data_IF_595345610986
#
_entry.id   IF_595345610986
#
_cell.length_a   1.000
_cell.length_b   1.000
_cell.length_c   1.000
_cell.angle_alpha   90.00
_cell.angle_beta   90.00
_cell.angle_gamma   90.00
#
_symmetry.space_group_name_H-M   'P 1'
#
loop_
_entity.id
_entity.type
_entity.pdbx_description
1 polymer ?
#
# COMPACT_ATOMS: atom_id res chain seq x y z
N UNK A 1 14.74 29.86 -60.64
CA UNK A 1 14.18 30.65 -59.91
C UNK A 1 14.07 29.66 -59.12
N UNK A 2 14.43 29.13 -57.84
CA UNK A 2 14.20 28.13 -56.76
C UNK A 2 13.84 28.82 -55.56
N UNK A 3 12.57 28.18 -55.60
CA UNK A 3 11.58 28.36 -53.98
C UNK A 3 11.67 27.44 -53.08
N UNK A 4 12.10 28.74 -52.04
CA UNK A 4 12.86 28.05 -50.85
C UNK A 4 11.62 27.67 -49.77
N UNK A 5 11.61 26.90 -49.86
CA UNK A 5 10.29 26.12 -48.64
C UNK A 5 10.98 26.31 -47.58
N UNK A 6 10.68 27.52 -46.71
CA UNK A 6 10.93 27.33 -45.31
C UNK A 6 9.79 26.73 -44.72
N UNK A 7 10.07 25.60 -44.26
CA UNK A 7 9.47 24.03 -42.87
C UNK A 7 9.66 25.11 -41.82
N UNK A 8 8.64 25.90 -41.41
CA UNK A 8 8.52 26.41 -40.00
C UNK A 8 7.81 25.06 -38.68
N UNK A 9 9.02 24.15 -38.06
CA UNK A 9 9.04 23.45 -37.29
C UNK A 9 8.32 23.81 -35.84
N UNK A 10 6.69 24.18 -36.10
CA UNK A 10 6.05 24.65 -34.74
C UNK A 10 6.36 23.24 -34.08
N UNK A 11 7.52 23.46 -32.75
CA UNK A 11 7.41 23.02 -31.53
C UNK A 11 6.36 22.87 -30.85
N UNK A 12 5.45 22.36 -30.54
CA UNK A 12 4.41 22.62 -29.08
C UNK A 12 4.94 21.70 -28.01
N UNK A 13 5.69 22.78 -26.90
CA UNK A 13 6.21 22.83 -25.90
C UNK A 13 4.83 22.57 -25.36
N UNK A 14 4.47 21.32 -25.27
CA UNK A 14 3.45 20.59 -23.94
C UNK A 14 4.77 20.92 -22.94
N UNK A 15 3.92 21.95 -21.94
CA UNK A 15 4.23 22.34 -20.75
C UNK A 15 3.39 21.21 -20.09
N UNK A 16 3.85 19.84 -20.59
CA UNK A 16 3.20 19.05 -18.96
C UNK A 16 3.44 19.77 -17.76
N UNK A 17 2.25 20.23 -17.11
CA UNK A 17 1.96 21.09 -15.58
C UNK A 17 2.33 19.68 -14.78
N UNK A 18 3.70 19.37 -14.02
CA UNK A 18 3.53 18.31 -13.23
C UNK A 18 2.62 18.32 -12.11
N UNK A 19 1.15 17.38 -12.38
CA UNK A 19 0.02 17.64 -11.33
C UNK A 19 1.24 17.01 -10.53
N UNK A 20 1.20 17.36 -9.43
CA UNK A 20 1.56 17.25 -8.15
C UNK A 20 0.65 15.72 -7.68
N UNK A 21 0.91 14.93 -7.15
CA UNK A 21 0.20 13.65 -7.01
C UNK A 21 -0.90 14.24 -5.58
N UNK A 22 -1.68 15.02 -5.62
CA UNK A 22 -2.43 15.39 -4.58
C UNK A 22 -3.90 14.26 -4.25
N UNK A 23 -3.77 12.76 -5.14
CA UNK A 23 -4.34 11.82 -5.07
C UNK A 23 -3.95 10.65 -4.95
N UNK A 24 -4.61 9.76 -4.05
CA UNK A 24 -3.62 8.73 -3.76
C UNK A 24 -3.85 7.47 -5.08
N UNK A 25 -4.74 7.53 -5.83
CA UNK A 25 -5.01 6.76 -6.89
C UNK A 25 -4.48 6.97 -8.33
N UNK A 26 -3.03 8.08 -8.05
CA UNK A 26 -2.40 8.17 -9.25
C UNK A 26 -0.98 7.16 -8.70
N UNK A 27 -0.67 7.13 -7.50
CA UNK A 27 0.14 6.16 -6.40
C UNK A 27 -0.61 4.31 -7.01
N UNK A 28 0.56 3.68 -7.99
CA UNK A 28 0.24 2.41 -8.04
C UNK A 28 1.53 1.14 -7.51
N UNK A 29 1.39 -0.12 -7.27
CA UNK A 29 2.07 -0.65 -6.52
C UNK A 29 2.12 -1.89 -7.20
N UNK A 30 2.48 -2.32 -7.76
CA UNK A 30 3.08 -3.23 -9.21
C UNK A 30 2.01 -3.14 -10.42
N UNK A 31 1.57 -1.96 -10.93
CA UNK A 31 0.58 -1.34 -11.93
C UNK A 31 -1.03 -1.18 -11.12
N UNK A 32 -0.80 -1.46 -9.87
CA UNK A 32 -2.22 -1.55 -9.47
C UNK A 32 -2.65 -0.55 -8.66
N UNK A 33 -3.97 -0.01 -8.83
CA UNK A 33 -4.36 1.25 -8.19
C UNK A 33 -5.80 1.12 -7.28
N UNK A 34 -5.76 2.00 -6.46
CA UNK A 34 -7.19 1.68 -5.56
C UNK A 34 -7.91 2.74 -6.48
N UNK A 35 -9.26 1.61 -6.50
CA UNK A 35 -10.36 2.25 -7.36
C UNK A 35 -10.34 1.15 -8.74
N UNK A 36 -9.64 0.08 -8.70
CA UNK A 36 -9.62 -0.98 -9.25
C UNK A 36 -9.96 -2.15 -9.07
N UNK A 37 -10.63 -2.50 -10.04
CA UNK A 37 -11.32 -4.17 -9.60
C UNK A 37 -10.58 -5.62 -9.49
N UNK A 38 -10.60 -6.02 -7.95
CA UNK A 38 -9.38 -7.03 -8.09
C UNK A 38 -9.97 -8.14 -8.88
N UNK A 39 -11.05 -7.99 -9.36
CA UNK A 39 -11.24 -9.07 -10.26
C UNK A 39 -10.46 -8.82 -12.11
N UNK A 40 -9.57 -7.91 -11.93
CA UNK A 40 -8.96 -7.70 -13.30
C UNK A 40 -7.54 -9.03 -13.09
N UNK A 41 -7.19 -8.94 -11.56
CA UNK A 41 -5.98 -9.42 -11.27
C UNK A 41 -6.53 -10.96 -11.04
N UNK A 42 -7.46 -11.54 -10.23
CA UNK A 42 -7.42 -12.62 -9.50
C UNK A 42 -8.84 -12.99 -9.83
N UNK A 43 -9.30 -14.68 -9.95
CA UNK A 43 -10.91 -14.77 -10.45
C UNK A 43 -11.98 -14.67 -9.35
N UNK A 44 -13.25 -14.23 -9.39
CA UNK A 44 -14.13 -14.49 -8.35
C UNK A 44 -14.17 -15.21 -7.54
N UNK A 45 -13.90 -16.63 -7.91
CA UNK A 45 -13.86 -17.76 -6.64
C UNK A 45 -12.62 -17.57 -6.20
N UNK A 46 -11.82 -16.92 -6.40
CA UNK A 46 -10.17 -17.58 -5.55
C UNK A 46 -10.52 -16.20 -4.47
N UNK A 47 -10.81 -14.89 -4.82
CA UNK A 47 -11.21 -13.75 -3.71
C UNK A 47 -12.18 -14.42 -2.93
N UNK A 48 -13.46 -14.72 -2.94
CA UNK A 48 -14.32 -15.15 -2.20
C UNK A 48 -13.31 -16.27 -1.22
N UNK A 49 -12.93 -17.31 -1.56
CA UNK A 49 -12.33 -18.07 -0.79
C UNK A 49 -11.15 -17.52 0.21
N UNK A 50 -10.48 -16.84 -0.37
CA UNK A 50 -9.45 -15.81 0.55
C UNK A 50 -10.02 -14.65 1.55
N UNK A 51 -11.30 -14.25 1.07
CA UNK A 51 -12.13 -13.82 2.26
C UNK A 51 -12.49 -14.39 2.90
N UNK A 52 -13.21 -15.79 2.88
CA UNK A 52 -13.39 -16.44 3.77
C UNK A 52 -11.83 -16.94 4.77
N UNK A 53 -11.32 -17.43 4.63
CA UNK A 53 -10.42 -18.08 4.63
C UNK A 53 -9.37 -17.05 5.54
N UNK A 54 -9.31 -15.87 5.52
CA UNK A 54 -8.78 -14.73 6.10
C UNK A 54 -10.02 -13.77 7.19
N UNK A 55 -10.68 -14.27 7.30
CA UNK A 55 -11.94 -14.10 8.20
C UNK A 55 -11.30 -14.37 9.20
N UNK A 56 -11.34 -15.59 9.97
CA UNK A 56 -11.22 -15.94 11.33
C UNK A 56 -9.19 -15.82 12.24
N UNK A 57 -8.37 -15.24 10.86
CA UNK A 57 -6.92 -14.88 10.98
C UNK A 57 -7.02 -13.39 11.65
N UNK A 58 -8.12 -12.65 11.29
CA UNK A 58 -8.35 -11.04 11.96
C UNK A 58 -8.70 -10.76 12.75
N UNK A 59 -9.14 -10.75 14.00
CA UNK A 59 -10.38 -10.67 15.03
C UNK A 59 -10.93 -9.23 14.73
N UNK A 60 -10.19 -8.62 13.57
CA UNK A 60 -11.26 -7.17 13.00
C UNK A 60 -11.76 -7.28 12.26
N UNK A 61 -11.64 -8.30 11.35
CA UNK A 61 -12.15 -8.42 10.20
C UNK A 61 -13.75 -8.56 9.89
N UNK A 62 -14.34 -7.68 9.79
CA UNK A 62 -15.88 -7.44 9.69
C UNK A 62 -16.36 -7.68 8.05
N UNK A 63 -17.87 -7.88 7.92
CA UNK A 63 -18.20 -8.01 6.68
C UNK A 63 -18.17 -7.05 6.13
N UNK A 64 -17.75 -5.53 6.73
CA UNK A 64 -17.62 -4.45 5.83
C UNK A 64 -16.37 -3.99 5.06
N UNK A 65 -15.35 -4.71 5.86
CA UNK A 65 -14.15 -5.05 4.69
C UNK A 65 -13.40 -6.89 4.88
N UNK A 66 -13.15 -7.25 3.71
CA UNK A 66 -12.15 -8.35 3.64
C UNK A 66 -11.15 -8.46 3.28
N UNK A 67 -9.58 -9.26 3.56
CA UNK A 67 -8.54 -8.89 3.35
C UNK A 67 -8.44 -10.41 2.37
N UNK A 68 -7.83 -9.91 0.80
CA UNK A 68 -7.24 -11.05 -0.49
C UNK A 68 -5.68 -10.82 -0.03
N UNK A 69 -5.26 -11.68 -0.74
CA UNK A 69 -3.67 -11.48 -0.96
C UNK A 69 -3.40 -12.45 -2.25
N UNK A 70 -2.84 -11.53 -3.28
CA UNK A 70 -1.60 -11.49 -4.41
C UNK A 70 -0.44 -12.14 -4.23
N UNK A 71 0.28 -13.18 -4.40
CA UNK A 71 1.37 -13.83 -4.79
C UNK A 71 1.52 -14.47 -6.50
N UNK A 72 2.73 -13.37 -6.55
CA UNK A 72 2.82 -13.41 -7.77
C UNK A 72 4.28 -13.29 -8.42
N UNK A 73 5.31 -13.29 -9.10
CA UNK A 73 6.40 -12.99 -9.90
C UNK A 73 6.69 -11.42 -9.76
N UNK A 74 6.20 -10.44 -8.45
CA UNK A 74 5.98 -9.19 -8.46
C UNK A 74 7.94 -8.35 -9.14
N UNK A 75 8.20 -7.09 -9.46
CA UNK A 75 9.14 -7.03 -9.62
C UNK A 75 9.95 -6.75 -8.30
N UNK A 76 9.53 -5.82 -7.30
CA UNK A 76 9.56 -5.02 -6.46
C UNK A 76 9.34 -5.85 -4.76
N UNK A 77 7.63 -6.61 -4.84
CA UNK A 77 7.45 -6.95 -4.11
C UNK A 77 6.81 -8.58 -3.70
N UNK A 78 7.55 -9.13 -2.55
CA UNK A 78 7.23 -10.40 -2.12
C UNK A 78 5.44 -11.22 -2.53
N UNK A 79 4.73 -10.25 -1.89
CA UNK A 79 3.33 -10.74 -2.01
C UNK A 79 2.35 -8.87 -2.42
N UNK A 80 1.31 -9.23 -2.73
CA UNK A 80 0.12 -8.07 -1.87
C UNK A 80 -0.86 -8.80 -1.23
N UNK A 81 -1.25 -7.35 -0.76
CA UNK A 81 -2.90 -7.52 0.10
C UNK A 81 -3.74 -6.13 -0.38
N UNK A 82 -4.62 -6.74 -0.08
CA UNK A 82 -5.64 -6.07 -1.33
C UNK A 82 -6.96 -5.72 0.14
N UNK A 83 -7.53 -4.68 0.54
CA UNK A 83 -9.11 -4.63 1.55
C UNK A 83 -9.91 -4.20 -0.02
N UNK A 84 -11.00 -5.36 0.05
CA UNK A 84 -12.64 -5.33 -0.39
C UNK A 84 -13.47 -5.01 0.32
N UNK A 85 -14.55 -4.72 -0.17
CA UNK A 85 -16.45 -5.19 0.19
C UNK A 85 -16.45 -6.66 0.12
N UNK A 86 -16.52 -7.26 0.62
CA UNK A 86 -17.29 -8.66 0.32
C UNK A 86 -18.06 -8.99 -0.41
N UNK A 87 -19.55 -7.69 -0.22
CA UNK A 87 -20.93 -7.46 -0.82
C UNK A 87 -20.44 -6.63 -2.09
N UNK A 88 -19.47 -6.27 -2.09
CA UNK A 88 -19.29 -5.60 -3.51
C UNK A 88 -18.71 -6.48 -4.61
N UNK A 89 -19.81 -6.56 -5.87
CA UNK A 89 -19.42 -7.79 -6.87
C UNK A 89 -18.57 -7.23 -7.64
N UNK A 90 -18.35 -6.25 -7.70
CA UNK A 90 -16.94 -5.59 -8.72
C UNK A 90 -15.57 -5.79 -7.72
N UNK A 91 -15.85 -6.24 -6.40
CA UNK A 91 -14.20 -5.76 -5.56
C UNK A 91 -13.68 -4.40 -5.75
N UNK A 92 -14.07 -3.32 -5.79
CA UNK A 92 -13.02 -2.37 -5.54
C UNK A 92 -12.28 -2.41 -4.61
N UNK A 93 -10.67 -2.06 -4.84
CA UNK A 93 -9.95 -2.00 -4.38
C UNK A 93 -9.88 -0.36 -3.30
N UNK A 94 -10.09 -1.18 -2.20
CA UNK A 94 -9.72 0.21 -1.29
C UNK A 94 -8.58 0.78 -0.40
N UNK A 95 -7.65 -0.73 -0.76
CA UNK A 95 -6.37 -0.47 0.21
C UNK A 95 -5.56 -1.66 -0.66
N UNK A 96 -4.19 -1.03 -0.90
CA UNK A 96 -3.49 -1.98 -1.26
C UNK A 96 -1.80 -1.86 -0.44
N UNK A 97 -1.49 -2.69 0.15
CA UNK A 97 -0.31 -3.40 1.04
C UNK A 97 0.69 -4.03 0.28
N UNK A 98 1.87 -3.64 -0.49
CA UNK A 98 3.00 -4.24 -0.90
C UNK A 98 3.82 -4.47 0.56
N UNK A 99 4.81 -6.04 0.11
CA UNK A 99 5.25 -5.91 1.43
C UNK A 99 6.85 -6.68 0.87
N UNK A 100 7.92 -6.26 1.84
CA UNK A 100 9.09 -6.97 1.19
C UNK A 100 9.98 -7.55 2.26
N UNK A 101 10.18 -8.91 2.09
CA UNK A 101 11.07 -9.67 3.64
C UNK A 101 12.28 -8.84 3.66
N UNK A 102 12.65 -8.82 5.32
CA UNK A 102 14.16 -8.45 5.51
C UNK A 102 14.66 -9.24 6.22
N UNK A 103 13.70 -10.37 6.36
CA UNK A 103 14.46 -11.68 7.67
C UNK A 103 14.80 -10.62 9.09
N UNK A 104 16.24 -10.98 9.47
CA UNK A 104 16.52 -10.30 10.51
C UNK A 104 17.67 -8.93 10.53
N UNK A 105 17.35 -8.53 9.41
CA UNK A 105 17.58 -7.10 8.20
C UNK A 105 17.12 -6.00 8.50
N UNK A 106 16.94 -5.86 9.93
CA UNK A 106 15.64 -4.80 10.00
C UNK A 106 15.98 -3.29 9.91
N UNK A 107 18.17 -3.20 9.97
CA UNK A 107 18.47 -1.78 9.51
C UNK A 107 18.19 -1.74 7.77
N UNK A 108 18.69 -2.65 7.21
CA UNK A 108 18.22 -2.98 5.90
C UNK A 108 16.91 -1.96 5.80
N UNK A 109 16.08 -2.66 6.08
CA UNK A 109 14.75 -1.99 5.96
C UNK A 109 14.37 -0.42 6.36
N UNK A 110 15.28 -0.21 7.54
CA UNK A 110 14.72 1.56 7.83
C UNK A 110 15.79 2.26 6.63
N UNK A 111 16.98 1.55 6.10
CA UNK A 111 17.73 1.82 5.22
C UNK A 111 16.44 2.17 4.24
N UNK A 112 15.84 1.12 3.05
CA UNK A 112 15.03 1.45 2.69
C UNK A 112 13.53 2.02 2.59
N UNK A 113 13.22 2.07 4.04
CA UNK A 113 12.33 3.40 4.79
C UNK A 113 12.14 4.49 4.42
N UNK A 114 13.86 4.93 4.76
CA UNK A 114 14.06 6.53 4.40
C UNK A 114 14.14 6.94 3.11
N UNK A 115 14.71 6.20 2.24
CA UNK A 115 14.67 6.51 0.87
C UNK A 115 13.44 6.69 0.38
N UNK A 116 12.55 5.82 0.29
CA UNK A 116 11.00 6.07 0.21
C UNK A 116 10.70 7.33 0.81
N UNK A 117 10.41 7.50 1.87
CA UNK A 117 9.89 8.53 3.14
C UNK A 117 10.60 10.05 2.29
N UNK A 118 11.76 9.43 1.86
CA UNK A 118 12.66 10.95 1.01
C UNK A 118 12.06 11.16 -0.22
N UNK A 119 11.70 9.93 -1.04
CA UNK A 119 11.02 10.20 -2.53
C UNK A 119 9.68 10.70 -2.55
N UNK A 120 9.21 9.98 -0.97
CA UNK A 120 7.29 10.50 -1.38
C UNK A 120 7.22 11.90 -0.52
N UNK A 121 8.37 12.29 0.19
CA UNK A 121 8.56 13.48 0.86
C UNK A 121 8.49 14.81 0.07
N UNK A 122 8.97 14.43 -1.29
CA UNK A 122 9.66 15.53 -2.45
C UNK A 122 7.91 15.39 -3.39
N UNK A 123 7.30 14.18 -3.66
CA UNK A 123 5.78 13.85 -4.17
C UNK A 123 5.08 14.68 -3.70
N UNK A 124 4.51 14.47 -2.66
CA UNK A 124 3.56 14.39 -1.55
C UNK A 124 3.92 15.65 -0.63
N UNK A 125 4.06 16.89 -1.25
CA UNK A 125 4.28 17.74 -0.35
C UNK A 125 3.21 18.63 0.73
N UNK A 126 1.92 18.62 0.41
CA UNK A 126 0.57 19.02 0.55
C UNK A 126 0.21 17.76 1.78
N UNK A 127 0.87 16.51 1.72
CA UNK A 127 0.24 15.89 2.56
C UNK A 127 1.05 16.15 4.31
N UNK A 128 0.51 15.61 5.11
CA UNK A 128 1.00 15.80 6.80
C UNK A 128 1.57 14.54 7.21
N UNK A 129 2.69 14.77 7.40
CA UNK A 129 3.44 13.55 7.50
C UNK A 129 3.77 13.02 8.81
N UNK A 130 3.46 12.08 9.64
CA UNK A 130 3.54 11.60 10.96
C UNK A 130 4.21 10.50 11.34
N UNK A 131 5.16 10.70 12.33
CA UNK A 131 6.01 9.28 12.65
C UNK A 131 5.45 8.74 14.02
N UNK A 132 5.23 7.60 13.70
CA UNK A 132 4.64 6.58 14.80
C UNK A 132 5.38 5.32 15.13
N UNK A 133 5.59 5.17 16.13
CA UNK A 133 5.73 3.51 16.46
C UNK A 133 5.02 3.04 18.00
N UNK A 134 4.70 1.87 17.13
CA UNK A 134 3.85 0.83 17.97
C UNK A 134 3.70 -0.38 18.32
N UNK A 135 3.19 -1.01 19.30
CA UNK A 135 3.41 -2.62 19.12
C UNK A 135 2.32 -3.14 18.07
N UNK A 136 3.17 -4.10 17.40
CA UNK A 136 1.58 -5.18 16.72
C UNK A 136 0.93 -5.37 17.31
N UNK A 137 -0.17 -5.57 17.28
CA UNK A 137 -1.84 -5.17 17.74
C UNK A 137 -2.18 -7.10 17.86
N UNK A 138 -1.35 -7.90 17.06
CA UNK A 138 -1.80 -9.33 17.27
C UNK A 138 -0.08 -9.86 17.77
N UNK A 139 0.51 -9.36 18.08
CA UNK A 139 1.43 -9.80 19.02
C UNK A 139 0.89 -9.88 20.77
N UNK A 140 0.48 -10.89 21.60
CA UNK A 140 0.42 -10.99 22.40
C UNK A 140 1.65 -10.71 23.35
N UNK A 141 2.95 -11.18 23.42
CA UNK A 141 4.14 -10.57 24.10
C UNK A 141 4.17 -9.17 24.39
N UNK A 142 3.68 -8.30 23.28
CA UNK A 142 3.94 -7.05 22.94
C UNK A 142 5.49 -6.68 22.85
N UNK A 143 6.10 -7.39 21.88
CA UNK A 143 7.41 -7.21 21.74
C UNK A 143 7.79 -6.90 19.97
N UNK A 144 6.88 -7.70 19.62
CA UNK A 144 6.72 -7.05 17.89
C UNK A 144 6.64 -5.32 17.97
N UNK A 145 7.21 -4.56 16.87
CA UNK A 145 7.17 -3.16 17.12
C UNK A 145 6.77 -3.14 15.72
N UNK A 146 6.15 -1.82 15.23
CA UNK A 146 5.83 -1.48 13.73
C UNK A 146 6.18 0.15 13.89
N UNK A 147 7.34 0.29 13.11
CA UNK A 147 7.79 1.71 12.94
C UNK A 147 7.14 2.07 11.65
N UNK A 148 6.87 3.54 11.75
CA UNK A 148 5.76 4.36 10.74
C UNK A 148 5.92 5.08 10.47
N UNK A 149 6.32 5.66 8.82
CA UNK A 149 5.73 7.32 8.43
C UNK A 149 4.31 7.17 7.73
N UNK A 150 3.77 7.92 8.09
CA UNK A 150 2.35 8.27 7.65
C UNK A 150 2.29 9.77 6.71
N UNK A 151 1.93 9.59 5.36
CA UNK A 151 1.53 10.56 4.65
C UNK A 151 0.16 10.48 4.38
N UNK A 152 -0.63 11.83 5.16
CA UNK A 152 -1.96 12.07 5.63
C UNK A 152 -2.80 13.13 4.49
N UNK A 153 -3.62 12.62 3.71
CA UNK A 153 -4.01 14.13 2.34
C UNK A 153 -5.17 14.33 3.00
N UNK A 154 -5.41 15.63 2.93
CA UNK A 154 -6.35 16.27 3.11
C UNK A 154 -7.83 15.59 2.89
N UNK A 155 -7.97 14.61 1.56
CA UNK A 155 -9.22 13.69 1.72
C UNK A 155 -9.55 13.20 2.86
N UNK A 156 -8.58 12.77 3.39
CA UNK A 156 -8.02 11.59 5.04
C UNK A 156 -7.67 10.39 4.22
N UNK A 157 -7.38 10.22 2.97
CA UNK A 157 -6.33 9.03 2.59
C UNK A 157 -5.11 9.05 3.15
N UNK A 158 -4.52 8.01 3.21
CA UNK A 158 -3.06 8.05 3.39
C UNK A 158 -2.24 6.98 2.60
N UNK A 159 -1.31 7.11 2.80
CA UNK A 159 0.00 5.95 2.25
C UNK A 159 0.81 6.12 3.75
N UNK A 160 1.21 4.79 4.31
CA UNK A 160 2.19 4.69 5.41
C UNK A 160 3.66 3.64 4.48
N UNK A 161 4.52 4.08 5.35
CA UNK A 161 6.08 3.15 5.43
C UNK A 161 6.24 2.69 6.20
N UNK A 162 6.39 1.51 6.68
CA UNK A 162 6.72 0.79 7.50
C UNK A 162 7.37 -0.30 7.96
N UNK A 163 8.33 -0.32 8.56
CA UNK A 163 9.22 -1.74 8.70
C UNK A 163 8.55 -2.44 10.24
N UNK A 164 8.03 -3.43 10.33
CA UNK A 164 8.21 -4.29 11.37
C UNK A 164 8.58 -4.98 11.33
N UNK A 165 9.52 -5.44 12.73
CA UNK A 165 9.95 -6.02 13.23
C UNK A 165 9.48 -7.31 14.48
N UNK A 166 9.28 -8.40 13.96
CA UNK A 166 8.41 -9.69 14.94
C UNK A 166 9.14 -10.00 15.71
N UNK A 167 8.45 -10.56 16.94
CA UNK A 167 9.06 -11.39 18.04
C UNK A 167 9.29 -12.41 17.40
N UNK A 168 10.69 -13.69 18.16
CA UNK A 168 11.51 -14.31 17.57
C UNK A 168 10.17 -15.68 17.36
N UNK A 169 9.27 -15.78 18.26
CA UNK A 169 8.78 -16.94 18.25
C UNK A 169 7.54 -16.71 17.34
N UNK A 170 6.93 -15.32 17.11
CA UNK A 170 5.88 -15.66 16.12
C UNK A 170 6.64 -15.53 14.46
N UNK A 171 7.56 -15.24 14.69
CA UNK A 171 8.48 -15.40 13.06
C UNK A 171 8.12 -17.47 12.48
N UNK A 172 9.12 -18.02 14.15
CA UNK A 172 8.89 -19.20 13.97
C UNK A 172 7.40 -19.83 13.48
N UNK A 173 6.64 -19.77 14.65
CA UNK A 173 4.94 -20.11 14.44
C UNK A 173 4.69 -19.97 13.39
N UNK A 174 4.76 -17.94 12.69
CA UNK A 174 3.56 -18.06 11.52
C UNK A 174 4.45 -18.20 10.09
N UNK A 175 5.79 -18.52 10.12
CA UNK A 175 6.68 -18.30 9.06
C UNK A 175 6.68 -16.92 8.57
N UNK A 176 6.86 -16.16 9.70
CA UNK A 176 7.06 -14.54 9.37
C UNK A 176 8.34 -14.19 8.78
N UNK A 177 8.68 -12.66 8.58
CA UNK A 177 10.06 -12.56 8.71
C UNK A 177 9.61 -10.73 8.49
N UNK A 178 10.76 -10.00 9.34
CA UNK A 178 10.55 -8.55 9.35
C UNK A 178 10.59 -8.00 7.84
N UNK A 179 9.81 -6.85 7.94
CA UNK A 179 9.75 -6.91 6.41
C UNK A 179 9.05 -5.02 6.34
N UNK A 180 9.39 -4.77 5.11
CA UNK A 180 9.08 -3.29 4.79
C UNK A 180 7.38 -3.49 4.34
N UNK A 181 6.31 -2.59 4.13
CA UNK A 181 5.34 -2.55 4.33
C UNK A 181 4.81 -0.93 3.81
N UNK A 182 4.30 -0.83 2.23
CA UNK A 182 4.10 0.08 1.85
C UNK A 182 2.13 -0.15 2.07
N UNK A 183 1.47 0.60 2.54
CA UNK A 183 0.10 1.05 2.36
C UNK A 183 -0.22 2.01 1.96
N UNK A 184 -1.02 1.76 0.93
CA UNK A 184 -1.98 3.17 0.29
C UNK A 184 -3.39 2.51 0.72
N UNK A 185 -3.92 3.92 1.71
CA UNK A 185 -5.58 3.11 1.95
C UNK A 185 -6.27 4.47 1.62
N UNK A 186 -7.57 4.68 1.49
CA UNK A 186 -8.66 5.53 1.22
C UNK A 186 -9.38 5.58 2.46
N UNK A 187 -9.75 7.00 3.55
CA UNK A 187 -10.46 7.09 4.28
C UNK A 187 -11.31 6.12 4.83
N UNK A 188 -12.19 5.53 4.24
CA UNK A 188 -13.19 4.61 4.91
C UNK A 188 -12.70 3.43 5.24
N UNK A 189 -11.24 2.89 4.21
CA UNK A 189 -10.68 1.69 5.72
C UNK A 189 -9.89 2.25 6.62
N UNK A 190 -9.29 3.50 6.67
CA UNK A 190 -8.88 3.98 7.68
C UNK A 190 -9.79 4.37 8.73
N UNK A 191 -10.78 4.78 8.75
CA UNK A 191 -12.12 5.20 9.31
C UNK A 191 -12.33 3.85 9.92
N UNK A 192 -12.73 2.47 9.06
CA UNK A 192 -12.86 1.35 10.11
C UNK A 192 -11.74 0.80 10.30
N UNK A 193 -10.26 0.65 10.43
CA UNK A 193 -9.23 0.21 10.40
C UNK A 193 -9.15 0.85 12.31
N UNK A 194 -9.51 2.09 12.18
CA UNK A 194 -9.53 2.87 13.73
C UNK A 194 -10.90 2.72 14.52
N UNK A 195 -12.10 2.23 13.76
CA UNK A 195 -12.89 1.33 15.25
C UNK A 195 -13.08 0.29 15.46
N UNK A 196 -11.68 -0.67 14.47
CA UNK A 196 -12.06 -2.08 15.15
C UNK A 196 -10.32 -2.71 15.49
N UNK A 197 -9.18 -1.15 15.67
CA UNK A 197 -7.72 -2.02 16.05
C UNK A 197 -7.55 -1.33 17.18
N UNK A 198 -8.17 -0.53 18.02
CA UNK A 198 -7.92 0.04 19.61
C UNK A 198 -8.13 -0.67 20.23
#
# INVERSE_FOLDING_TARGET
MKRLYTFLFLIFFSFQTSSLADDIRDFQIEGISIGDSLLDYMSEEEIKIQLERNKPAYNYLTDEFGEAYLFSKFETYDRLAFKVKPNDNNYIIYSIKGSISYDDKLEQCFAKQKEIVKEFSLLYKNARKVEKTFEFPWDPTGKSKTYSIHFIFDSGDEIKVACTQYEKSLKIKNNWADSLQIVIANKEVIAWMRKHIN
#
